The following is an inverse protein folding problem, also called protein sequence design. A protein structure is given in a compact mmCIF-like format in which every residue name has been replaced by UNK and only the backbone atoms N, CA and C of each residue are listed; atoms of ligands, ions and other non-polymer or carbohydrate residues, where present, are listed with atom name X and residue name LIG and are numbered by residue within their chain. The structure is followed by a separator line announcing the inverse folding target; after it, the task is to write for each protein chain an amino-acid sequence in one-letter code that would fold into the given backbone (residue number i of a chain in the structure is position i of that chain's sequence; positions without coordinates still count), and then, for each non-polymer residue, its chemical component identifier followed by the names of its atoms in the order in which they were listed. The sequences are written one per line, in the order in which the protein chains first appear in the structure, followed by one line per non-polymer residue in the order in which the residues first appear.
data_IF_526091734134
#
_entry.id   IF_526091734134
#
_cell.length_a   1.000
_cell.length_b   1.000
_cell.length_c   1.000
_cell.angle_alpha   90.00
_cell.angle_beta   90.00
_cell.angle_gamma   90.00
#
_symmetry.space_group_name_H-M   'P 1'
#
loop_
_entity.id
_entity.type
_entity.pdbx_description
1 polymer ?
#
# COMPACT_ATOMS: atom_id res chain seq x y z
N UNK A 1 -15.77 2.36 -0.52
CA UNK A 1 -14.39 1.41 -0.17
C UNK A 1 -13.51 0.82 -1.29
N UNK A 2 -12.68 1.27 -1.33
CA UNK A 2 -11.36 1.13 -2.51
C UNK A 2 -10.43 0.27 -1.72
N UNK A 3 -10.03 -0.36 -0.66
CA UNK A 3 -9.40 -1.46 -0.09
C UNK A 3 -10.17 -2.33 0.69
N UNK A 4 -9.63 -3.51 -0.23
CA UNK A 4 -10.43 -5.20 0.73
C UNK A 4 -9.06 -5.83 0.63
N UNK A 5 -9.14 -6.71 1.40
CA UNK A 5 -8.02 -7.75 1.82
C UNK A 5 -9.12 -9.05 1.07
N UNK A 6 -8.69 -9.84 0.51
CA UNK A 6 -9.00 -11.29 0.36
C UNK A 6 -9.15 -12.48 0.95
N UNK A 7 -8.97 -13.56 0.59
CA UNK A 7 -9.43 -15.13 1.45
C UNK A 7 -7.51 -15.34 1.70
N UNK A 8 -6.79 -14.95 0.45
CA UNK A 8 -5.31 -15.29 0.77
C UNK A 8 -4.50 -13.81 1.33
N UNK A 9 -5.45 -13.43 2.21
CA UNK A 9 -4.50 -12.46 2.48
C UNK A 9 -4.16 -10.84 2.09
N UNK A 10 -4.43 -11.05 0.28
CA UNK A 10 -3.71 -9.67 -0.33
C UNK A 10 -4.37 -8.76 -0.58
N UNK A 11 -3.90 -7.40 0.12
CA UNK A 11 -4.99 -6.10 0.12
C UNK A 11 -5.15 -5.55 -1.17
N UNK A 12 -6.50 -5.06 -1.32
CA UNK A 12 -6.00 -4.86 -3.39
C UNK A 12 -6.60 -3.10 -3.17
N UNK A 13 -6.06 -1.88 -3.61
CA UNK A 13 -6.43 -0.61 -3.61
C UNK A 13 -6.83 -0.64 -5.08
N UNK A 14 -8.21 -0.34 -5.27
CA UNK A 14 -8.95 -0.03 -6.44
C UNK A 14 -9.50 0.92 -6.60
N UNK A 15 -9.14 2.21 -7.68
CA UNK A 15 -10.23 3.46 -7.81
C UNK A 15 -9.93 4.29 -7.05
N UNK A 16 -10.30 5.19 -6.69
CA UNK A 16 -9.74 6.36 -6.47
C UNK A 16 -9.71 6.02 -4.21
N UNK A 17 -8.39 6.05 -3.79
CA UNK A 17 -8.43 5.61 -2.72
C UNK A 17 -8.36 7.00 -1.90
N UNK A 18 -9.33 6.68 -1.31
CA UNK A 18 -9.24 8.28 -0.20
C UNK A 18 -8.94 8.38 1.37
N UNK A 19 -9.06 9.30 2.17
CA UNK A 19 -9.09 9.34 3.30
C UNK A 19 -9.13 8.34 4.61
N UNK A 20 -10.81 7.99 3.72
CA UNK A 20 -11.34 7.14 4.73
C UNK A 20 -10.99 5.61 4.72
N UNK A 21 -10.62 5.54 3.69
CA UNK A 21 -9.55 3.98 3.28
C UNK A 21 -8.21 4.08 3.97
N UNK A 22 -7.85 5.16 4.59
CA UNK A 22 -6.27 4.66 5.04
C UNK A 22 -6.58 4.08 6.56
N UNK A 23 -7.66 3.91 7.53
CA UNK A 23 -7.79 3.04 8.48
C UNK A 23 -8.38 1.67 8.19
N UNK A 24 -9.03 1.39 6.96
CA UNK A 24 -8.70 -0.39 6.62
C UNK A 24 -7.54 -0.48 6.57
N UNK A 25 -6.77 0.00 5.90
CA UNK A 25 -5.59 -0.10 5.09
C UNK A 25 -4.95 -0.71 6.37
N UNK A 26 -4.57 0.42 6.81
CA UNK A 26 -3.44 0.35 8.51
C UNK A 26 -4.33 -1.01 9.05
N UNK A 27 -5.36 -1.26 9.32
CA UNK A 27 -5.79 -2.26 10.09
C UNK A 27 -5.23 -3.87 9.45
N UNK A 28 -5.43 -3.53 7.99
CA UNK A 28 -4.93 -5.20 7.33
C UNK A 28 -3.33 -4.73 7.56
N UNK A 29 -2.29 -3.73 7.11
CA UNK A 29 -1.05 -3.86 7.39
C UNK A 29 -0.40 -4.34 9.11
N UNK A 30 -1.17 -3.75 10.16
CA UNK A 30 -0.89 -4.20 11.47
C UNK A 30 -1.28 -5.74 11.60
N UNK A 31 -2.11 -6.89 11.14
CA UNK A 31 -2.46 -7.48 10.97
C UNK A 31 -1.47 -8.59 10.53
N UNK A 32 -0.48 -8.10 9.23
CA UNK A 32 0.01 -8.87 8.74
C UNK A 32 1.04 -8.03 7.78
N UNK A 33 2.17 -7.37 8.57
CA UNK A 33 2.98 -6.74 7.59
C UNK A 33 4.10 -6.77 6.53
N UNK A 34 4.01 -7.99 6.28
CA UNK A 34 4.62 -8.51 4.84
C UNK A 34 3.66 -8.96 4.15
N UNK A 35 2.00 -8.65 4.62
CA UNK A 35 1.24 -8.58 3.30
C UNK A 35 1.46 -8.31 1.93
N UNK A 36 1.33 -8.72 1.17
CA UNK A 36 1.36 -8.04 0.06
C UNK A 36 0.22 -7.51 -0.99
N UNK A 37 0.59 -6.26 -1.27
CA UNK A 37 -0.79 -5.32 -1.91
C UNK A 37 -0.64 -5.29 -3.30
N UNK A 38 -1.50 -5.73 -3.71
CA UNK A 38 -2.03 -4.72 -5.50
C UNK A 38 -2.31 -3.96 -5.62
N UNK A 39 -2.28 -3.24 -6.29
CA UNK A 39 -2.42 -2.11 -6.61
C UNK A 39 -3.10 -1.39 -8.43
N UNK A 40 -2.82 -2.56 -8.90
CA UNK A 40 -3.00 -2.18 -10.49
C UNK A 40 -4.03 -1.39 -11.09
N UNK A 41 -5.44 -1.92 -10.01
CA UNK A 41 -6.68 -0.78 -10.62
C UNK A 41 -6.51 0.40 -9.44
N UNK A 42 -5.37 0.84 -8.81
CA UNK A 42 -5.34 2.42 -8.30
C UNK A 42 -4.89 3.12 -9.20
N UNK A 43 -6.28 4.37 -9.46
CA UNK A 43 -6.31 5.69 -10.22
C UNK A 43 -5.72 6.47 -9.64
N UNK A 44 -5.70 6.55 -8.60
CA UNK A 44 -5.42 7.44 -7.00
C UNK A 44 -5.13 7.26 -5.42
N UNK A 45 -3.80 7.31 -4.74
CA UNK A 45 -4.30 7.16 -3.64
C UNK A 45 -3.96 8.30 -2.99
N UNK A 46 -4.69 8.85 -1.68
CA UNK A 46 -4.98 9.71 -0.75
C UNK A 46 -3.24 9.56 -0.56
N UNK A 47 -2.92 10.34 0.11
CA UNK A 47 -1.31 10.81 1.03
C UNK A 47 -1.42 10.44 2.09
N UNK A 48 -2.16 9.85 2.76
CA UNK A 48 -2.42 8.93 3.98
C UNK A 48 -1.89 7.62 3.55
N UNK A 49 -2.59 7.00 2.23
CA UNK A 49 -2.49 5.92 1.82
C UNK A 49 -0.79 5.63 1.50
N UNK A 50 -0.61 6.70 0.80
CA UNK A 50 1.08 6.59 0.29
C UNK A 50 1.95 6.20 1.27
N UNK A 51 1.81 7.47 2.35
CA UNK A 51 2.64 6.72 4.13
C UNK A 51 2.30 5.73 4.87
N UNK A 52 1.55 5.56 4.76
CA UNK A 52 1.01 3.81 5.27
C UNK A 52 2.12 2.85 4.34
N UNK A 53 1.90 2.77 3.00
CA UNK A 53 2.88 2.08 2.17
C UNK A 53 4.28 2.65 2.15
N UNK A 54 4.57 3.25 2.15
CA UNK A 54 6.01 3.79 2.43
C UNK A 54 6.67 3.46 3.71
N UNK A 55 5.91 3.45 5.17
CA UNK A 55 6.10 2.75 6.13
C UNK A 55 5.86 1.55 6.60
N UNK A 56 4.74 0.93 6.43
CA UNK A 56 4.67 -0.72 6.11
C UNK A 56 6.18 -1.29 5.40
N UNK A 57 6.17 -0.64 4.00
CA UNK A 57 7.18 -1.53 2.85
C UNK A 57 6.40 -2.79 2.93
N UNK A 58 5.46 -2.86 1.93
CA UNK A 58 4.59 -4.39 1.86
C UNK A 58 5.25 -4.51 0.67
N UNK A 59 4.80 -6.05 0.03
CA UNK A 59 5.43 -6.45 -1.30
C UNK A 59 4.60 -5.94 -2.26
N UNK A 60 4.80 -5.10 -2.85
CA UNK A 60 3.67 -4.36 -3.87
C UNK A 60 3.85 -5.40 -5.46
N UNK A 61 2.51 -5.07 -5.55
CA UNK A 61 2.30 -6.21 -6.85
C UNK A 61 1.24 -5.25 -7.88
N UNK A 62 2.05 -5.68 -9.04
CA UNK A 62 1.84 -4.26 -10.59
C UNK A 62 2.61 -3.23 -10.26
N UNK A 63 2.34 -2.43 -11.52
CA UNK A 63 1.87 -1.02 -11.54
C UNK A 63 1.01 -0.77 -11.43
N UNK A 64 0.90 0.60 -10.35
CA UNK A 64 -1.05 0.96 -10.52
C UNK A 64 -1.15 1.75 -11.46
N UNK A 65 -2.19 1.36 -11.78
CA UNK A 65 -3.26 2.45 -13.04
C UNK A 65 -2.55 3.95 -13.40
N UNK A 66 -2.33 4.53 -11.95
CA UNK A 66 -2.05 5.74 -12.32
C UNK A 66 -0.95 6.41 -12.88
N UNK A 67 -0.08 6.76 -13.11
CA UNK A 67 0.98 7.58 -14.24
C UNK A 67 2.00 8.36 -13.12
N UNK A 68 0.90 8.78 -12.57
CA UNK A 68 1.23 9.62 -10.86
C UNK A 68 2.16 8.98 -9.93
N UNK A 69 1.23 7.60 -9.75
CA UNK A 69 2.05 6.60 -8.40
C UNK A 69 3.17 5.91 -9.44
N UNK A 70 2.93 5.63 -10.45
CA UNK A 70 4.08 4.78 -11.47
C UNK A 70 5.39 5.36 -11.45
N UNK A 71 5.36 7.18 -11.64
CA UNK A 71 6.64 7.96 -11.73
C UNK A 71 6.92 8.39 -10.36
N UNK A 72 6.00 8.51 -9.02
CA UNK A 72 6.66 9.20 -8.06
C UNK A 72 6.65 8.63 -6.61
N UNK A 73 5.94 7.19 -6.55
CA UNK A 73 5.60 6.62 -5.18
C UNK A 73 6.03 5.05 -5.81
N UNK A 74 6.00 4.33 -7.08
CA UNK A 74 6.48 2.95 -7.07
C UNK A 74 7.87 2.94 -6.90
N UNK A 75 8.83 4.40 -7.34
CA UNK A 75 10.01 4.12 -7.39
C UNK A 75 10.49 4.14 -5.89
N UNK A 76 10.41 4.81 -4.86
CA UNK A 76 10.49 4.72 -3.15
C UNK A 76 9.61 3.70 -2.67
N UNK A 77 9.14 2.94 -2.98
CA UNK A 77 8.68 1.61 -2.30
C UNK A 77 9.61 0.61 -3.18
N UNK A 78 9.98 0.43 -3.94
CA UNK A 78 10.72 -0.64 -4.47
C UNK A 78 12.08 -0.18 -3.66
N UNK A 79 12.24 0.79 -3.26
CA UNK A 79 13.75 1.19 -2.73
C UNK A 79 14.19 0.48 -1.59
N UNK A 80 14.72 -0.60 -1.36
CA UNK A 80 15.06 -1.17 -0.22
C UNK A 80 15.67 -0.12 0.79
N UNK A 81 15.48 -0.23 1.82
CA UNK A 81 16.14 1.04 2.81
C UNK A 81 17.51 0.10 3.15
N UNK A 82 18.22 0.26 3.79
CA UNK A 82 19.68 -0.14 4.07
C UNK A 82 19.59 -0.81 5.63
N UNK A 83 18.85 -0.79 6.02
CA UNK A 83 18.48 -1.50 7.28
C UNK A 83 16.79 -0.11 8.33
N UNK A 84 15.81 -0.69 8.14
CA UNK A 84 14.93 -0.04 9.19
C UNK A 84 14.42 -1.21 9.98
N UNK A 85 14.55 -1.19 11.09
CA UNK A 85 13.19 -1.62 12.01
C UNK A 85 11.79 -2.09 11.87
N UNK A 86 11.01 -3.16 11.51
CA UNK A 86 9.63 -2.62 11.64
C UNK A 86 8.82 -1.77 11.98
N UNK A 87 8.51 -1.13 11.50
CA UNK A 87 7.53 0.10 11.05
C UNK A 87 6.32 -0.34 12.16
N UNK A 88 6.08 -1.32 12.38
CA UNK A 88 4.93 -2.05 13.38
C UNK A 88 4.85 -3.17 14.03
N UNK A 89 5.99 -2.90 14.96
CA UNK A 89 6.06 -4.00 15.59
C UNK A 89 5.53 -3.52 17.16
N UNK A 90 4.66 -4.61 17.18
CA UNK A 90 3.87 -4.91 18.46
C UNK A 90 4.53 -5.87 19.28
#
# INVERSE_FOLDING_TARGET
MTVRTDSDGIIHLEGLCGIDDAEPLLLSLLASPSRRVAWSLCEHAHMAIIQLLLLAQPSMEGPAMSAFLQQHVAPLLSRQPASRKAAFTA
#
